data_IF_901202531448
#
_entry.id   IF_901202531448
#
_cell.length_a   1.000
_cell.length_b   1.000
_cell.length_c   1.000
_cell.angle_alpha   90.00
_cell.angle_beta   90.00
_cell.angle_gamma   90.00
#
_symmetry.space_group_name_H-M   'P 1'
#
loop_
_entity.id
_entity.type
_entity.pdbx_description
1 polymer ?
#
# COMPACT_ATOMS: atom_id res chain seq x y z
N UNK A 1 -24.30 7.31 -3.21
CA UNK A 1 -22.69 7.41 -2.83
C UNK A 1 -22.34 7.58 -4.41
N UNK A 2 -21.42 8.61 -4.77
CA UNK A 2 -20.45 8.49 -5.38
C UNK A 2 -19.21 9.09 -4.88
N UNK A 3 -18.09 8.18 -4.37
CA UNK A 3 -17.20 8.56 -3.77
C UNK A 3 -16.00 9.63 -4.93
N UNK A 4 -15.72 10.12 -3.97
CA UNK A 4 -14.57 11.55 -5.16
C UNK A 4 -14.00 10.51 -5.40
N UNK A 5 -13.20 11.32 -6.70
CA UNK A 5 -12.26 10.99 -7.95
C UNK A 5 -10.72 10.95 -7.12
N UNK A 6 -10.78 11.23 -5.46
CA UNK A 6 -9.56 11.85 -5.26
C UNK A 6 -9.01 10.92 -4.27
N UNK A 7 -10.56 10.11 -4.07
CA UNK A 7 -10.61 9.07 -2.81
C UNK A 7 -10.23 7.73 -3.58
N UNK A 8 -10.59 7.50 -4.84
CA UNK A 8 -10.58 6.11 -5.83
C UNK A 8 -8.95 5.93 -6.09
N UNK A 9 -8.26 7.20 -6.52
CA UNK A 9 -7.19 7.44 -6.63
C UNK A 9 -6.01 7.05 -5.67
N UNK A 10 -6.67 7.54 -4.88
CA UNK A 10 -5.82 6.76 -3.00
C UNK A 10 -5.93 5.83 -2.57
N UNK A 11 -7.18 5.16 -2.77
CA UNK A 11 -7.36 3.48 -2.87
C UNK A 11 -6.54 2.33 -3.77
N UNK A 12 -6.49 3.23 -4.87
CA UNK A 12 -5.65 2.36 -6.24
C UNK A 12 -4.49 2.40 -5.98
N UNK A 13 -3.59 3.70 -5.38
CA UNK A 13 -2.42 4.30 -5.22
C UNK A 13 -2.16 3.02 -3.49
N UNK A 14 -2.49 2.92 -3.10
CA UNK A 14 -2.75 1.95 -1.81
C UNK A 14 -2.49 0.65 -2.72
N UNK A 15 -3.48 0.34 -3.29
CA UNK A 15 -3.76 -1.28 -3.28
C UNK A 15 -2.37 -1.38 -4.41
N UNK A 16 -1.69 -0.75 -5.38
CA UNK A 16 -0.91 -1.18 -6.18
C UNK A 16 0.58 -1.37 -5.05
N UNK A 17 0.74 -0.72 -4.29
CA UNK A 17 1.84 -0.22 -3.54
C UNK A 17 2.05 -1.53 -2.50
N UNK A 18 0.34 -1.99 -2.08
CA UNK A 18 0.27 -3.16 -1.62
C UNK A 18 0.87 -4.48 -2.60
N UNK A 19 -0.03 -4.57 -3.25
CA UNK A 19 0.63 -5.75 -4.67
C UNK A 19 2.28 -5.97 -5.01
N UNK A 20 2.69 -4.49 -5.40
CA UNK A 20 4.05 -4.27 -5.35
C UNK A 20 4.72 -4.93 -4.43
N UNK A 21 4.59 -4.67 -3.27
CA UNK A 21 5.19 -4.73 -1.85
C UNK A 21 5.59 -6.67 -2.03
N UNK A 22 4.06 -6.98 -1.89
CA UNK A 22 3.85 -8.62 -2.28
C UNK A 22 4.62 -9.55 -3.01
N UNK A 23 5.08 -8.81 -4.28
CA UNK A 23 5.82 -9.27 -5.18
C UNK A 23 6.93 -9.46 -4.52
N UNK A 24 7.77 -8.04 -4.18
CA UNK A 24 8.78 -8.14 -3.35
C UNK A 24 9.78 -9.03 -2.05
N UNK A 25 8.25 -9.22 -1.99
CA UNK A 25 8.64 -10.41 -0.23
C UNK A 25 8.93 -11.77 -1.53
N UNK A 26 7.87 -12.02 -2.78
CA UNK A 26 7.70 -13.30 -3.18
C UNK A 26 9.38 -13.62 -3.63
N UNK A 27 9.79 -12.65 -4.12
CA UNK A 27 11.18 -12.71 -4.75
C UNK A 27 12.27 -12.65 -4.09
N UNK A 28 12.24 -11.86 -2.96
CA UNK A 28 13.23 -12.07 -1.68
C UNK A 28 13.05 -13.76 -0.88
N UNK A 29 12.33 -13.98 -1.10
CA UNK A 29 11.76 -15.90 -0.67
C UNK A 29 12.29 -16.57 -2.16
N UNK A 30 12.39 -16.42 -3.45
CA UNK A 30 13.28 -16.71 -4.31
C UNK A 30 14.81 -16.59 -3.93
N UNK A 31 15.15 -15.65 -3.95
CA UNK A 31 16.86 -15.30 -3.87
C UNK A 31 17.33 -15.88 -2.78
N UNK A 32 16.50 -15.82 -1.74
CA UNK A 32 16.80 -16.70 -0.46
C UNK A 32 17.34 -18.30 -0.65
N UNK A 33 16.23 -19.22 -1.58
CA UNK A 33 17.02 -20.16 -2.12
C UNK A 33 17.53 -20.79 -3.25
N UNK A 34 17.92 -19.20 -3.84
CA UNK A 34 19.55 -19.86 -4.39
C UNK A 34 20.69 -18.82 -3.74
N UNK A 35 20.85 -18.67 -2.40
CA UNK A 35 21.97 -18.29 -1.72
C UNK A 35 22.38 -17.18 -1.60
N UNK A 36 21.20 -16.51 -2.49
CA UNK A 36 21.85 -14.60 -2.40
C UNK A 36 20.78 -13.51 -1.48
N UNK A 37 21.89 -14.03 -0.34
CA UNK A 37 21.58 -13.49 1.03
C UNK A 37 21.12 -11.97 0.71
N UNK A 38 22.35 -11.44 0.55
CA UNK A 38 22.31 -9.55 0.06
C UNK A 38 20.94 -9.66 -0.58
N UNK A 39 20.67 -10.30 -1.63
CA UNK A 39 19.76 -9.33 -2.51
C UNK A 39 18.35 -9.79 -1.83
N UNK A 40 18.20 -10.89 -1.17
CA UNK A 40 16.73 -11.41 -0.43
C UNK A 40 16.69 -10.41 0.31
N UNK A 41 17.76 -9.70 1.10
CA UNK A 41 17.56 -8.82 2.35
C UNK A 41 16.74 -7.06 1.55
N UNK A 42 17.94 -6.71 0.79
CA UNK A 42 17.26 -5.73 -0.06
C UNK A 42 16.13 -5.90 -0.55
N UNK A 43 15.31 -6.77 -1.01
CA UNK A 43 14.02 -7.02 -1.51
C UNK A 43 12.67 -7.25 -0.46
N UNK A 44 13.67 -8.02 0.56
CA UNK A 44 12.56 -7.69 1.58
C UNK A 44 12.38 -6.06 2.16
N UNK A 45 13.89 -5.72 2.33
CA UNK A 45 13.88 -4.15 3.01
C UNK A 45 12.40 -2.97 2.21
N UNK A 46 12.93 -3.35 0.24
CA UNK A 46 12.31 -2.42 -1.06
C UNK A 46 10.28 -3.17 -0.32
N UNK A 47 9.98 -4.21 -0.24
CA UNK A 47 8.80 -4.95 0.47
C UNK A 47 8.29 -3.96 1.24
N UNK A 48 8.86 -4.25 2.33
CA UNK A 48 8.59 -3.86 3.56
C UNK A 48 8.33 -2.47 3.53
N UNK A 49 9.42 -1.70 2.74
CA UNK A 49 8.90 0.19 2.78
C UNK A 49 7.95 0.65 1.63
N UNK A 50 7.57 -0.36 0.62
CA UNK A 50 6.37 -0.49 0.34
C UNK A 50 5.35 -0.56 0.59
N UNK A 51 5.24 -1.46 1.82
CA UNK A 51 3.96 -2.38 2.63
C UNK A 51 3.61 -0.69 3.80
N UNK A 52 4.41 -0.04 3.79
CA UNK A 52 4.68 0.72 4.61
C UNK A 52 4.10 2.09 4.37
N UNK A 53 4.36 2.22 3.18
CA UNK A 53 3.77 3.30 2.21
C UNK A 53 2.53 3.22 2.13
N UNK A 54 1.91 1.79 1.52
CA UNK A 54 0.46 1.47 1.20
C UNK A 54 -0.15 1.09 2.32
N UNK A 55 0.21 1.11 3.78
CA UNK A 55 -0.49 0.90 5.15
C UNK A 55 -0.98 2.08 5.26
N UNK A 56 0.20 3.85 4.81
CA UNK A 56 0.39 5.07 5.30
C UNK A 56 -1.11 5.96 3.93
N UNK A 57 -0.99 5.48 2.80
CA UNK A 57 -2.06 5.19 1.92
C UNK A 57 -3.11 5.43 2.05
N UNK A 58 -3.57 3.87 2.61
CA UNK A 58 -4.76 3.18 3.55
C UNK A 58 -5.08 4.34 4.33
N UNK A 59 -4.70 4.86 5.54
CA UNK A 59 -4.85 6.29 6.45
C UNK A 59 -4.83 6.63 5.88
N UNK A 60 -4.77 7.75 5.05
CA UNK A 60 -5.27 8.98 4.08
C UNK A 60 -5.97 8.67 3.68
N UNK A 61 -6.91 7.69 3.16
CA UNK A 61 -7.85 7.33 2.26
C UNK A 61 -9.27 7.37 3.32
N UNK A 62 -8.56 6.89 4.85
CA UNK A 62 -9.80 6.68 4.98
C UNK A 62 -9.80 7.73 6.34
N UNK A 63 -8.73 8.70 6.36
CA UNK A 63 -9.69 10.09 6.92
C UNK A 63 -10.09 10.99 6.01
N UNK A 64 -9.82 11.19 4.82
CA UNK A 64 -10.25 11.80 3.54
C UNK A 64 -11.68 10.91 3.86
N UNK A 65 -11.91 9.99 3.70
CA UNK A 65 -13.28 9.44 3.29
C UNK A 65 -14.41 9.85 4.71
N UNK A 66 -13.59 10.13 6.21
CA UNK A 66 -14.52 10.39 7.10
C UNK A 66 -14.61 11.80 7.30
N UNK A 67 -13.52 12.50 6.76
CA UNK A 67 -13.85 14.38 7.00
C UNK A 67 -14.99 14.50 5.85
N UNK A 68 -15.12 14.17 4.51
CA UNK A 68 -16.07 14.03 3.48
C UNK A 68 -17.39 13.68 4.00
N UNK A 69 -17.22 12.65 5.06
CA UNK A 69 -18.44 12.38 5.33
C UNK A 69 -19.22 13.40 6.32
N UNK A 70 -18.13 13.76 7.32
CA UNK A 70 -18.87 15.00 8.12
C UNK A 70 -19.19 15.54 7.69
N UNK A 71 -18.71 16.78 6.58
CA UNK A 71 -18.56 17.34 5.46
C UNK A 71 -20.13 17.69 5.23
N UNK A 72 -20.90 15.99 5.33
CA UNK A 72 -21.83 16.19 4.37
C UNK A 72 -23.11 15.92 5.06
N UNK A 73 -22.89 15.76 6.71
CA UNK A 73 -23.53 16.42 7.82
C UNK A 73 -24.83 15.04 7.93
N UNK A 74 -25.37 14.76 8.96
CA UNK A 74 -26.68 14.02 9.03
C UNK A 74 -27.90 14.70 8.80
N UNK A 75 -28.01 14.07 7.01
CA UNK A 75 -29.36 14.35 6.84
C UNK A 75 -30.50 13.69 7.61
#
# INVERSE_FOLDING_TARGET
MKPSLKLYIYISVALALFVLSALFFAWSVGYMERAMIATSLISALIGFSMLSASLYMFRISAYVYGVEKEERGPS
#
